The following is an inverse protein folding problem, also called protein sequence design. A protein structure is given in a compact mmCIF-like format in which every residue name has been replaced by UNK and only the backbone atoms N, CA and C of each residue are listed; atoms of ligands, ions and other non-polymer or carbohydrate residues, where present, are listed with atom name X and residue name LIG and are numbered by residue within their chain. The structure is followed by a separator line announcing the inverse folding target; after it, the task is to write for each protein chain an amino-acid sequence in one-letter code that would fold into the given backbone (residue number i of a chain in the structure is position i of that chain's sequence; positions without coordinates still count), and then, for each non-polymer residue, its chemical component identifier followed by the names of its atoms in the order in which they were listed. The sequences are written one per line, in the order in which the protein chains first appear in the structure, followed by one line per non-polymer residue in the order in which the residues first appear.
data_IF_576092689434
#
_entry.id   IF_576092689434
#
_cell.length_a   1.000
_cell.length_b   1.000
_cell.length_c   1.000
_cell.angle_alpha   90.00
_cell.angle_beta   90.00
_cell.angle_gamma   90.00
#
_symmetry.space_group_name_H-M   'P 1'
#
loop_
_entity.id
_entity.type
_entity.pdbx_description
1 polymer ?
#
# COMPACT_ATOMS: atom_id res chain seq x y z
N UNK A 1 12.89 1.21 25.08
CA UNK A 1 12.94 1.33 23.69
C UNK A 1 11.51 1.53 22.66
N UNK A 2 11.65 2.72 21.92
CA UNK A 2 10.63 2.98 21.06
C UNK A 2 10.44 2.17 19.88
N UNK A 3 9.41 1.63 19.21
CA UNK A 3 9.49 0.34 18.02
C UNK A 3 9.99 1.54 17.10
N UNK A 4 10.96 0.59 16.86
CA UNK A 4 11.63 1.18 15.31
C UNK A 4 10.50 0.89 14.10
N UNK A 5 10.19 2.11 13.59
CA UNK A 5 9.62 1.06 12.22
C UNK A 5 10.42 0.99 10.81
N UNK A 6 10.46 0.53 10.29
CA UNK A 6 11.24 -0.04 8.67
C UNK A 6 11.61 1.36 8.15
N UNK A 7 10.84 2.55 7.95
CA UNK A 7 11.25 3.92 7.51
C UNK A 7 12.65 4.38 8.21
N UNK A 8 12.10 3.79 10.01
CA UNK A 8 13.17 3.99 10.78
C UNK A 8 14.73 3.50 10.64
N UNK A 9 14.38 2.31 10.59
CA UNK A 9 16.19 1.54 10.21
C UNK A 9 16.46 1.45 8.77
N UNK A 10 15.71 1.75 7.86
CA UNK A 10 16.14 1.94 6.64
C UNK A 10 16.84 3.73 6.59
N UNK A 11 16.35 4.52 7.42
CA UNK A 11 16.66 6.17 7.02
C UNK A 11 17.84 5.50 8.06
N UNK A 12 18.39 5.30 8.84
CA UNK A 12 19.51 5.08 10.01
C UNK A 12 20.60 4.21 9.33
N UNK A 13 20.35 3.62 8.29
CA UNK A 13 21.24 2.89 7.31
C UNK A 13 21.37 3.90 6.48
N UNK A 14 20.76 4.79 5.79
CA UNK A 14 21.08 5.52 4.86
C UNK A 14 21.92 6.20 5.30
N UNK A 15 21.49 6.91 6.74
CA UNK A 15 22.81 8.03 6.88
C UNK A 15 23.77 7.12 7.87
N UNK A 16 24.53 6.06 8.17
CA UNK A 16 25.42 6.01 8.78
C UNK A 16 26.72 5.47 7.32
N UNK A 17 25.83 5.14 5.77
CA UNK A 17 26.63 4.68 4.64
C UNK A 17 27.05 6.16 4.09
N UNK A 18 25.75 7.40 4.39
CA UNK A 18 26.29 8.62 3.94
C UNK A 18 27.25 9.08 4.56
N UNK A 19 27.34 8.88 5.76
CA UNK A 19 28.80 9.56 6.82
C UNK A 19 29.50 8.80 6.48
N UNK A 20 29.95 7.77 6.34
CA UNK A 20 31.13 7.12 5.77
C UNK A 20 31.50 7.38 4.44
N UNK A 21 30.51 7.91 3.38
CA UNK A 21 30.93 7.90 1.98
C UNK A 21 31.11 9.51 1.94
N UNK A 22 31.17 10.55 2.84
CA UNK A 22 31.41 11.63 3.15
C UNK A 22 32.22 12.00 4.30
N UNK A 23 33.60 10.85 4.46
CA UNK A 23 34.34 11.38 5.06
C UNK A 23 35.15 12.06 4.01
N UNK A 24 36.22 13.48 4.97
CA UNK A 24 36.96 14.35 4.14
C UNK A 24 38.07 13.97 3.50
N UNK A 25 38.36 14.15 2.05
CA UNK A 25 39.44 13.50 1.26
C UNK A 25 40.92 14.34 2.06
N UNK A 26 41.55 13.08 2.47
CA UNK A 26 43.02 13.36 2.80
C UNK A 26 43.81 12.83 1.63
N UNK A 27 45.25 13.08 1.54
CA UNK A 27 46.13 12.88 0.88
C UNK A 27 46.65 11.67 0.77
N UNK A 28 46.29 10.79 -0.31
CA UNK A 28 46.77 9.61 0.67
C UNK A 28 48.62 9.16 0.47
N UNK A 29 48.76 8.20 1.07
CA UNK A 29 50.31 8.29 1.82
C UNK A 29 50.77 7.64 0.27
N UNK A 30 50.37 6.99 -0.78
CA UNK A 30 51.13 6.89 -2.03
C UNK A 30 51.41 8.61 -3.13
N UNK A 31 50.35 9.16 -2.53
CA UNK A 31 50.51 10.66 -3.71
C UNK A 31 51.44 12.03 -2.50
N UNK A 32 51.27 11.60 -1.31
CA UNK A 32 52.75 12.03 -0.72
C UNK A 32 53.88 12.02 -0.86
N UNK A 33 54.38 10.46 -0.88
CA UNK A 33 55.49 10.25 -1.19
C UNK A 33 56.06 9.95 -2.80
N UNK A 34 55.06 10.44 -3.80
CA UNK A 34 55.08 10.83 -4.95
C UNK A 34 55.37 12.37 -4.99
N UNK A 35 55.02 13.60 -4.37
CA UNK A 35 54.99 14.57 -4.54
C UNK A 35 56.24 15.28 -3.31
N UNK A 36 56.58 14.30 -2.69
CA UNK A 36 58.30 14.59 -1.92
C UNK A 36 59.43 13.82 -2.78
N UNK A 37 59.11 13.12 -4.08
CA UNK A 37 60.11 12.70 -4.81
C UNK A 37 60.61 13.90 -6.36
N UNK A 38 59.37 14.67 -6.56
CA UNK A 38 59.41 15.55 -7.70
C UNK A 38 60.24 16.73 -7.16
N UNK A 39 60.87 16.96 -8.24
CA UNK A 39 62.10 18.48 -8.22
C UNK A 39 61.15 19.79 -8.03
N UNK A 40 59.90 19.36 -8.63
CA UNK A 40 58.60 20.52 -8.39
C UNK A 40 57.72 19.63 -7.49
N UNK A 41 58.11 19.89 -5.95
CA UNK A 41 57.23 19.60 -5.14
C UNK A 41 56.17 20.85 -4.96
N UNK A 42 54.74 20.12 -4.65
CA UNK A 42 53.80 21.56 -4.16
C UNK A 42 54.36 21.38 -2.70
N UNK A 43 53.75 22.23 -2.42
CA UNK A 43 53.96 23.01 -0.88
C UNK A 43 53.12 22.35 -0.37
N UNK A 44 53.28 21.97 0.94
CA UNK A 44 52.14 21.41 1.89
C UNK A 44 51.14 22.23 2.58
N UNK A 45 51.72 23.86 2.47
CA UNK A 45 50.64 24.58 2.50
C UNK A 45 49.68 25.18 2.00
N UNK A 46 50.00 24.81 0.55
CA UNK A 46 49.24 25.07 -0.67
C UNK A 46 48.06 24.02 -0.84
N UNK A 47 48.61 22.33 -0.90
CA UNK A 47 47.83 21.45 -0.48
C UNK A 47 46.94 21.55 0.46
N UNK A 48 47.10 21.45 1.88
CA UNK A 48 46.29 22.10 2.85
C UNK A 48 45.18 22.88 2.65
N UNK A 49 45.61 23.71 1.65
CA UNK A 49 44.41 25.11 1.52
C UNK A 49 43.40 24.56 0.35
N UNK A 50 44.22 24.37 -0.56
CA UNK A 50 43.74 23.55 -1.50
C UNK A 50 42.34 22.27 -0.78
N UNK A 51 43.00 21.43 -0.29
CA UNK A 51 42.10 20.40 0.55
C UNK A 51 41.09 21.20 1.30
N UNK A 52 41.21 22.26 2.18
CA UNK A 52 40.26 23.05 3.16
C UNK A 52 39.38 23.20 1.94
N UNK A 53 39.71 24.02 1.16
CA UNK A 53 38.34 24.27 0.23
C UNK A 53 37.67 23.56 -0.95
N UNK A 54 38.56 22.05 -0.93
CA UNK A 54 37.47 21.29 -1.61
C UNK A 54 36.38 20.41 -0.92
N UNK A 55 37.44 20.37 0.66
CA UNK A 55 36.09 19.43 1.85
C UNK A 55 35.34 20.40 2.12
N UNK A 56 35.25 21.71 2.04
CA UNK A 56 34.39 23.06 2.20
C UNK A 56 33.74 22.77 0.89
N UNK A 57 33.72 22.62 -0.34
CA UNK A 57 32.52 22.61 -1.36
C UNK A 57 32.01 21.24 -1.27
N UNK A 58 32.88 20.35 -0.69
CA UNK A 58 32.14 18.55 -0.66
C UNK A 58 30.99 18.93 0.14
N UNK A 59 31.24 19.51 1.60
CA UNK A 59 30.01 19.41 2.66
C UNK A 59 29.10 20.53 2.26
N UNK A 60 29.19 21.53 1.51
CA UNK A 60 28.02 22.18 0.98
C UNK A 60 27.23 21.56 -0.11
N UNK A 61 27.98 20.67 -0.82
CA UNK A 61 27.22 19.79 -1.83
C UNK A 61 26.40 18.69 -1.12
N UNK A 62 27.27 17.87 0.24
CA UNK A 62 26.88 16.93 0.96
C UNK A 62 25.17 17.30 1.47
N UNK A 63 25.15 18.77 2.18
CA UNK A 63 24.09 19.15 3.18
C UNK A 63 22.58 19.36 2.43
N UNK A 64 23.42 19.74 1.24
CA UNK A 64 22.24 20.23 -0.20
C UNK A 64 22.12 18.67 -0.55
N UNK A 65 22.55 17.45 -0.58
CA UNK A 65 22.10 15.93 -1.63
C UNK A 65 21.68 15.40 -0.32
N UNK A 66 22.07 15.38 0.89
CA UNK A 66 21.52 14.28 2.05
C UNK A 66 21.11 14.96 2.80
N UNK A 67 19.97 16.21 2.93
CA UNK A 67 19.26 16.50 3.92
C UNK A 67 18.49 15.61 4.46
N UNK A 68 18.26 15.83 5.80
CA UNK A 68 17.38 14.53 6.26
C UNK A 68 15.98 14.47 5.64
N UNK A 69 15.70 15.19 5.08
CA UNK A 69 14.32 14.94 4.87
C UNK A 69 14.47 13.88 3.54
N UNK A 70 15.53 14.30 2.84
CA UNK A 70 16.13 13.57 1.51
C UNK A 70 15.80 12.24 2.17
N UNK A 71 16.63 11.98 2.84
CA UNK A 71 17.05 10.53 3.23
C UNK A 71 15.64 9.74 3.80
N UNK A 72 14.82 10.72 4.23
CA UNK A 72 13.23 10.19 4.96
C UNK A 72 12.83 9.52 3.76
N UNK A 73 12.57 10.74 2.86
CA UNK A 73 11.59 10.04 1.65
C UNK A 73 12.43 9.02 0.39
N UNK A 74 13.91 9.03 0.22
CA UNK A 74 14.49 7.59 -0.03
C UNK A 74 14.02 6.67 0.55
N UNK A 75 14.26 6.66 2.07
CA UNK A 75 13.97 5.92 2.85
C UNK A 75 12.45 4.69 2.78
N UNK A 76 11.16 5.95 2.65
CA UNK A 76 10.11 5.72 1.90
C UNK A 76 9.77 5.43 0.71
N UNK A 77 10.75 5.87 -0.43
CA UNK A 77 10.35 4.94 -1.89
C UNK A 77 10.85 3.73 -2.17
N UNK A 78 11.99 3.08 -0.82
CA UNK A 78 12.86 2.09 -1.40
C UNK A 78 11.70 0.98 -0.50
N UNK A 79 10.98 1.59 0.34
CA UNK A 79 9.75 1.36 1.30
C UNK A 79 9.14 0.69 0.11
N UNK A 80 7.81 2.04 -0.57
CA UNK A 80 7.13 1.42 -1.41
C UNK A 80 7.75 0.52 -2.48
N UNK A 81 8.65 0.55 -2.82
CA UNK A 81 9.70 -0.08 -4.21
C UNK A 81 9.44 -1.14 -3.45
N UNK A 82 10.04 -1.53 -2.65
CA UNK A 82 10.01 -3.22 -1.94
C UNK A 82 8.42 -3.93 -1.62
N UNK A 83 7.58 -2.88 -1.38
CA UNK A 83 5.83 -3.33 -1.56
C UNK A 83 5.81 -3.92 -3.18
N UNK A 84 5.81 -3.01 -3.74
CA UNK A 84 5.10 -2.80 -5.25
C UNK A 84 5.78 -3.78 -6.05
N UNK A 85 7.65 -3.65 -6.01
CA UNK A 85 8.41 -5.16 -6.37
C UNK A 85 7.86 -6.56 -5.91
N UNK A 86 6.74 -6.89 -4.92
CA UNK A 86 6.50 -7.90 -4.54
C UNK A 86 7.43 -8.73 -3.54
N UNK A 87 8.53 -7.73 -2.87
CA UNK A 87 9.18 -8.08 -1.97
C UNK A 87 9.84 -9.70 -2.11
N UNK A 88 11.01 -9.41 -3.00
CA UNK A 88 11.76 -10.90 -3.56
C UNK A 88 11.82 -11.42 -2.47
N UNK A 89 11.99 -12.29 -2.57
CA UNK A 89 11.98 -13.80 -1.39
C UNK A 89 13.46 -13.75 -0.80
N UNK A 90 13.91 -13.10 -0.56
CA UNK A 90 15.35 -13.88 0.11
C UNK A 90 15.91 -14.85 0.61
N UNK A 91 14.38 -15.64 1.04
CA UNK A 91 14.60 -17.28 2.35
C UNK A 91 13.44 -18.01 1.41
N UNK A 92 12.83 -17.86 0.34
CA UNK A 92 12.40 -18.42 -0.77
C UNK A 92 13.85 -19.27 -1.73
N UNK A 93 14.35 -20.42 -1.06
CA UNK A 93 15.76 -20.88 -1.38
C UNK A 93 14.61 -22.38 -2.89
N UNK A 94 13.59 -21.98 -3.25
CA UNK A 94 12.83 -22.50 -4.69
C UNK A 94 12.30 -21.33 -5.58
N UNK A 95 13.46 -21.38 -6.38
CA UNK A 95 13.20 -21.08 -7.90
C UNK A 95 12.17 -21.22 -9.24
N UNK A 96 10.72 -21.51 -8.54
CA UNK A 96 9.70 -21.78 -9.89
C UNK A 96 8.26 -21.26 -8.74
N UNK A 97 8.01 -21.22 -8.00
CA UNK A 97 6.50 -20.87 -7.47
C UNK A 97 6.29 -19.44 -8.01
N UNK A 98 5.23 -19.45 -9.15
CA UNK A 98 5.15 -18.59 -9.83
C UNK A 98 3.89 -17.75 -9.19
N UNK A 99 3.50 -18.13 -8.00
CA UNK A 99 2.30 -17.99 -7.16
C UNK A 99 2.56 -17.29 -5.64
N UNK A 100 3.29 -15.79 -5.60
CA UNK A 100 3.34 -15.01 -4.59
C UNK A 100 2.45 -14.55 -4.07
N UNK A 101 1.24 -15.43 -4.53
CA UNK A 101 0.09 -14.51 -4.09
C UNK A 101 -1.01 -15.29 -3.09
N UNK A 102 -0.74 -16.69 -2.93
CA UNK A 102 -0.48 -17.34 -2.53
C UNK A 102 -0.41 -17.45 -0.63
N UNK A 103 0.97 -16.83 -0.31
CA UNK A 103 2.03 -16.96 1.07
C UNK A 103 1.38 -15.66 1.52
N UNK A 104 1.55 -15.86 3.14
CA UNK A 104 1.18 -14.99 4.25
C UNK A 104 2.28 -14.20 4.42
N UNK A 105 2.17 -12.89 4.93
CA UNK A 105 3.38 -12.24 5.29
C UNK A 105 3.35 -12.32 6.92
N UNK A 106 4.15 -11.71 7.17
CA UNK A 106 4.72 -11.57 8.83
C UNK A 106 3.99 -9.76 9.62
N UNK A 107 3.67 -9.39 8.20
CA UNK A 107 1.97 -8.20 8.80
C UNK A 107 1.49 -8.16 8.12
N UNK A 108 0.54 -9.32 7.41
CA UNK A 108 -0.59 -9.09 7.18
C UNK A 108 -1.77 -9.61 8.07
N UNK A 109 -2.62 -8.72 7.65
CA UNK A 109 -3.93 -8.45 9.05
C UNK A 109 -4.93 -9.78 8.66
N UNK A 110 -4.62 -10.37 9.96
CA UNK A 110 -5.71 -11.08 10.26
C UNK A 110 -6.89 -10.82 10.53
N UNK A 111 -7.53 -9.31 10.20
CA UNK A 111 -8.56 -8.90 10.33
C UNK A 111 -9.41 -8.83 9.03
N UNK A 112 -8.48 -9.23 7.69
CA UNK A 112 -9.31 -9.37 6.55
C UNK A 112 -9.60 -10.39 6.34
N UNK A 113 -10.73 -10.83 5.47
CA UNK A 113 -10.76 -12.25 5.12
C UNK A 113 -9.82 -12.91 4.07
N UNK A 114 -9.30 -12.00 3.01
CA UNK A 114 -8.59 -12.61 2.08
C UNK A 114 -7.11 -13.16 2.65
N UNK A 115 -6.75 -12.85 3.94
CA UNK A 115 -5.77 -13.04 4.52
C UNK A 115 -6.08 -14.23 5.11
N UNK A 116 -7.33 -14.50 5.97
CA UNK A 116 -7.67 -15.72 6.77
C UNK A 116 -7.50 -17.05 5.92
N UNK A 117 -8.32 -16.64 4.57
CA UNK A 117 -8.70 -18.12 3.74
C UNK A 117 -7.36 -18.26 3.18
N UNK A 118 -6.17 -17.32 3.05
CA UNK A 118 -4.78 -18.19 2.39
C UNK A 118 -3.91 -18.63 3.79
N UNK A 119 -4.96 -18.76 4.79
CA UNK A 119 -4.34 -19.79 6.31
C UNK A 119 -4.26 -21.23 5.51
N UNK A 120 -2.79 -21.84 5.68
CA UNK A 120 -3.07 -23.73 5.39
C UNK A 120 -3.65 -23.87 6.45
N UNK A 121 -4.31 -25.49 6.06
CA UNK A 121 -4.81 -26.07 7.17
C UNK A 121 -3.97 -26.58 7.94
N UNK A 122 -2.52 -26.94 7.49
CA UNK A 122 -1.30 -27.95 8.53
C UNK A 122 -0.37 -26.45 8.45
N UNK A 123 0.54 -26.71 9.58
CA UNK A 123 1.54 -25.70 9.77
C UNK A 123 2.81 -26.87 9.43
N UNK A 124 3.26 -25.76 8.07
CA UNK A 124 3.88 -27.32 7.37
C UNK A 124 5.92 -26.29 7.20
N UNK A 125 6.22 -26.25 8.98
CA UNK A 125 7.50 -25.87 9.31
C UNK A 125 8.40 -27.16 9.81
N UNK A 126 8.78 -27.92 8.64
CA UNK A 126 9.15 -29.32 9.37
C UNK A 126 10.83 -29.13 10.08
N UNK A 127 11.06 -28.05 9.48
CA UNK A 127 12.33 -27.77 10.03
C UNK A 127 12.53 -26.82 11.50
N UNK A 128 10.72 -26.63 12.17
CA UNK A 128 11.02 -26.00 13.04
C UNK A 128 11.03 -26.69 14.26
N UNK A 129 11.96 -27.06 15.19
CA UNK A 129 12.00 -27.22 16.76
C UNK A 129 10.45 -27.70 17.89
N UNK A 130 9.36 -26.29 17.21
CA UNK A 130 8.53 -26.54 18.22
C UNK A 130 6.75 -27.20 17.35
N UNK A 131 7.20 -27.91 16.05
CA UNK A 131 6.23 -28.56 15.38
C UNK A 131 6.02 -30.05 16.15
N UNK A 132 5.72 -29.93 17.62
CA UNK A 132 5.25 -30.99 18.34
C UNK A 132 3.89 -30.74 17.73
N UNK A 133 3.22 -32.31 17.95
CA UNK A 133 1.77 -32.47 17.01
C UNK A 133 0.92 -31.66 17.99
N UNK A 134 0.99 -31.36 19.39
CA UNK A 134 -0.05 -30.67 20.30
C UNK A 134 -0.55 -29.21 19.77
N UNK A 135 1.18 -28.90 19.02
CA UNK A 135 1.02 -27.48 18.44
C UNK A 135 0.22 -27.16 17.37
N UNK A 136 0.63 -28.47 16.23
CA UNK A 136 -0.52 -28.51 15.39
C UNK A 136 -2.28 -28.58 15.53
N UNK A 137 -2.01 -29.26 16.79
CA UNK A 137 -3.39 -29.46 16.95
C UNK A 137 -4.15 -28.30 17.43
N UNK A 138 -3.31 -27.33 18.28
CA UNK A 138 -3.68 -25.48 18.71
C UNK A 138 -3.92 -25.29 17.37
N UNK A 139 -2.73 -24.98 16.19
CA UNK A 139 -3.07 -24.55 15.24
C UNK A 139 -4.26 -24.88 14.56
N UNK A 140 -4.75 -25.85 14.46
CA UNK A 140 -6.20 -25.96 13.53
C UNK A 140 -7.14 -25.78 14.70
N UNK A 141 -6.97 -25.30 16.32
CA UNK A 141 -8.10 -25.21 16.31
C UNK A 141 -8.47 -23.36 16.55
N UNK A 142 -7.33 -23.02 16.21
CA UNK A 142 -7.24 -21.40 16.03
C UNK A 142 -7.53 -21.03 14.95
N UNK A 143 -7.53 -21.56 13.93
CA UNK A 143 -7.63 -21.65 12.23
C UNK A 143 -8.94 -21.92 12.34
N UNK A 144 -9.59 -22.43 12.59
CA UNK A 144 -11.08 -22.92 12.65
C UNK A 144 -11.76 -21.83 13.68
N UNK A 145 -11.49 -21.84 14.72
CA UNK A 145 -12.27 -19.98 15.40
C UNK A 145 -11.51 -19.30 14.67
N UNK A 146 -11.28 -18.75 14.27
CA UNK A 146 -10.97 -17.54 13.64
C UNK A 146 -11.63 -17.27 12.07
N UNK A 147 -12.14 -18.51 11.63
CA UNK A 147 -12.87 -18.55 10.42
C UNK A 147 -14.28 -18.56 10.77
N UNK A 148 -14.70 -19.67 12.12
CA UNK A 148 -15.98 -19.28 12.13
C UNK A 148 -16.51 -17.78 12.91
N UNK A 149 -15.44 -16.90 13.39
CA UNK A 149 -15.44 -15.28 13.68
C UNK A 149 -15.88 -14.59 12.38
N UNK A 150 -15.00 -14.63 11.38
CA UNK A 150 -14.81 -14.14 10.06
C UNK A 150 -16.21 -14.14 9.40
N UNK A 151 -16.79 -15.47 9.48
CA UNK A 151 -17.78 -15.73 8.99
C UNK A 151 -19.12 -15.31 9.89
N UNK A 152 -18.92 -14.74 11.35
CA UNK A 152 -20.20 -14.06 12.09
C UNK A 152 -19.98 -13.00 11.61
N UNK A 153 -18.80 -12.55 11.44
CA UNK A 153 -18.52 -10.90 10.77
C UNK A 153 -19.22 -10.50 9.53
N UNK A 154 -18.91 -11.56 8.55
CA UNK A 154 -19.41 -11.37 7.27
C UNK A 154 -21.14 -11.26 7.38
N UNK A 155 -21.36 -11.75 8.50
CA UNK A 155 -23.07 -12.41 8.52
C UNK A 155 -23.83 -10.90 9.12
N UNK A 156 -23.00 -10.42 9.99
CA UNK A 156 -23.34 -9.14 10.76
C UNK A 156 -23.29 -7.51 9.79
N UNK A 157 -22.40 -8.13 8.83
CA UNK A 157 -22.02 -7.08 8.23
C UNK A 157 -23.37 -6.59 6.67
N UNK A 158 -23.52 -8.03 5.96
CA UNK A 158 -24.83 -8.00 5.32
C UNK A 158 -26.09 -7.49 5.97
N UNK A 159 -26.06 -7.91 7.28
CA UNK A 159 -27.76 -7.53 7.70
C UNK A 159 -27.27 -6.39 8.37
N UNK A 160 -26.49 -5.43 8.62
CA UNK A 160 -25.91 -4.40 8.60
C UNK A 160 -26.17 -3.65 7.25
N UNK A 161 -25.69 -3.89 6.47
CA UNK A 161 -26.64 -3.51 4.53
C UNK A 161 -27.62 -3.31 4.64
N UNK A 162 -28.24 -4.88 4.86
CA UNK A 162 -29.62 -5.02 4.84
C UNK A 162 -30.70 -3.94 5.17
N UNK A 163 -29.94 -3.48 6.68
CA UNK A 163 -30.94 -2.80 7.25
C UNK A 163 -30.73 -1.39 6.61
N UNK A 164 -29.23 -1.24 6.51
CA UNK A 164 -29.34 0.47 5.75
C UNK A 164 -30.12 0.58 4.43
N UNK A 165 -29.86 -0.76 3.49
CA UNK A 165 -31.05 -0.70 2.09
C UNK A 165 -32.22 -0.07 2.54
N UNK A 166 -32.83 -1.04 3.51
CA UNK A 166 -34.21 -1.21 3.92
C UNK A 166 -34.74 0.44 4.51
N UNK A 167 -33.42 0.94 5.46
CA UNK A 167 -33.70 2.31 6.15
C UNK A 167 -34.05 3.95 4.53
N UNK A 168 -32.46 3.18 3.31
CA UNK A 168 -33.40 4.31 2.56
C UNK A 168 -34.09 3.88 1.65
N UNK A 169 -34.93 2.97 1.73
CA UNK A 169 -36.12 3.10 1.04
C UNK A 169 -37.05 3.63 1.93
N UNK A 170 -37.22 3.21 3.41
CA UNK A 170 -37.91 3.93 4.18
C UNK A 170 -37.87 5.52 4.34
N UNK A 171 -36.57 6.09 4.24
CA UNK A 171 -36.42 7.81 3.77
C UNK A 171 -37.71 8.03 3.51
N UNK A 172 -37.49 7.86 2.48
CA UNK A 172 -38.68 8.41 1.49
C UNK A 172 -40.27 8.73 2.56
N UNK A 173 -40.69 7.92 2.78
CA UNK A 173 -41.82 7.88 3.84
C UNK A 173 -41.84 9.00 5.05
N UNK A 174 -40.50 8.95 5.58
CA UNK A 174 -40.53 9.84 6.70
C UNK A 174 -41.53 11.23 6.24
N UNK A 175 -41.13 11.61 5.14
CA UNK A 175 -41.93 12.93 4.65
C UNK A 175 -42.66 12.38 3.49
N UNK A 176 -44.13 11.88 4.20
CA UNK A 176 -44.95 11.27 2.92
C UNK A 176 -45.43 12.23 2.42
N UNK A 177 -45.75 13.33 2.73
CA UNK A 177 -46.35 14.25 2.25
C UNK A 177 -45.60 15.21 0.99
N UNK A 178 -44.14 15.14 0.79
CA UNK A 178 -43.55 15.94 0.44
C UNK A 178 -42.80 15.02 -0.51
N UNK A 179 -42.68 13.93 -0.29
CA UNK A 179 -41.84 12.70 -1.48
C UNK A 179 -42.67 11.74 -2.25
N UNK A 180 -43.70 11.37 -1.09
CA UNK A 180 -44.63 10.30 -1.94
C UNK A 180 -45.98 10.67 -2.64
N UNK A 181 -46.69 11.67 -2.22
CA UNK A 181 -48.08 12.70 -2.30
C UNK A 181 -47.53 13.19 -4.26
N UNK A 182 -46.56 13.95 -4.56
CA UNK A 182 -46.56 14.46 -5.95
C UNK A 182 -46.53 13.08 -7.04
N UNK A 183 -45.71 11.81 -6.35
CA UNK A 183 -45.38 10.65 -7.02
C UNK A 183 -46.67 9.34 -6.97
N UNK A 184 -47.51 9.88 -6.56
CA UNK A 184 -49.14 9.17 -6.12
C UNK A 184 -50.23 9.28 -7.84
N UNK A 185 -50.56 8.37 -8.35
CA UNK A 185 -51.41 8.63 -9.52
C UNK A 185 -52.70 9.22 -9.10
N UNK A 186 -52.58 10.57 -8.58
CA UNK A 186 -53.75 11.64 -8.70
C UNK A 186 -53.89 12.15 -9.95
N UNK A 187 -55.33 12.79 -10.42
CA UNK A 187 -55.66 13.43 -11.25
C UNK A 187 -55.27 14.47 -11.51
N UNK A 188 -54.33 15.51 -10.97
CA UNK A 188 -53.20 16.43 -11.49
C UNK A 188 -51.83 16.09 -10.73
N UNK A 189 -51.10 15.03 -10.96
CA UNK A 189 -49.90 14.17 -10.14
C UNK A 189 -48.71 14.78 -11.39
N UNK A 190 -47.93 15.00 -11.41
CA UNK A 190 -46.81 14.86 -12.60
C UNK A 190 -46.57 13.58 -12.80
N UNK A 191 -46.58 12.48 -12.37
CA UNK A 191 -46.69 10.99 -13.16
C UNK A 191 -47.90 10.60 -13.90
N UNK A 192 -48.79 11.33 -14.07
CA UNK A 192 -50.25 11.13 -14.78
C UNK A 192 -49.82 12.13 -15.93
N UNK A 193 -48.83 13.44 -15.76
CA UNK A 193 -48.38 14.25 -16.62
C UNK A 193 -47.67 13.21 -17.93
N UNK A 194 -46.68 12.56 -16.88
CA UNK A 194 -45.82 11.58 -17.74
C UNK A 194 -46.18 10.81 -18.34
N UNK A 195 -47.07 9.93 -17.94
CA UNK A 195 -47.82 9.20 -18.49
C UNK A 195 -49.21 9.26 -19.54
N UNK A 196 -49.06 10.88 -19.86
CA UNK A 196 -50.08 11.07 -20.80
C UNK A 196 -48.57 11.57 -22.23
N UNK A 197 -47.53 11.84 -21.69
CA UNK A 197 -46.55 11.91 -22.55
C UNK A 197 -45.98 11.13 -23.18
N UNK A 198 -45.96 9.74 -22.39
CA UNK A 198 -45.42 8.32 -23.09
C UNK A 198 -46.19 7.85 -24.08
N UNK A 199 -48.03 7.52 -23.75
CA UNK A 199 -48.98 7.48 -24.32
C UNK A 199 -49.00 8.00 -25.59
N UNK A 200 -48.64 9.32 -25.38
CA UNK A 200 -48.68 9.81 -27.24
C UNK A 200 -47.44 9.66 -27.93
N UNK A 201 -46.36 9.18 -26.83
CA UNK A 201 -45.50 8.74 -27.93
C UNK A 201 -45.36 7.76 -28.51
N UNK A 202 -46.17 6.63 -27.41
CA UNK A 202 -46.56 5.15 -27.94
C UNK A 202 -47.24 5.56 -29.19
N UNK A 203 -48.31 6.13 -29.43
CA UNK A 203 -48.91 5.94 -30.41
C UNK A 203 -48.11 6.52 -31.85
N UNK A 204 -46.97 7.51 -31.43
CA UNK A 204 -46.37 8.33 -32.90
C UNK A 204 -45.74 6.53 -33.24
N UNK A 205 -44.77 6.35 -32.38
CA UNK A 205 -44.03 5.29 -32.46
C UNK A 205 -45.29 3.95 -33.42
N UNK A 206 -45.71 3.74 -32.65
CA UNK A 206 -46.93 2.45 -33.35
C UNK A 206 -47.22 2.85 -34.84
N UNK A 207 -47.67 3.97 -35.11
CA UNK A 207 -47.97 4.86 -36.25
C UNK A 207 -46.77 4.73 -37.07
N UNK A 208 -45.37 5.01 -36.27
CA UNK A 208 -44.64 4.89 -37.56
C UNK A 208 -43.81 3.50 -37.98
N UNK A 209 -43.85 2.75 -37.06
CA UNK A 209 -44.01 1.11 -36.76
C UNK A 209 -44.77 0.60 -38.08
N UNK A 210 -46.29 1.07 -38.00
CA UNK A 210 -47.28 0.89 -38.54
C UNK A 210 -46.88 1.12 -40.16
N UNK A 211 -46.52 2.55 -40.62
CA UNK A 211 -45.42 2.36 -42.26
C UNK A 211 -44.30 2.19 -42.19
N UNK A 212 -43.85 1.05 -41.60
CA UNK A 212 -42.68 0.50 -42.17
C UNK A 212 -42.41 -0.74 -41.83
N UNK A 213 -44.03 -1.37 -42.60
CA UNK A 213 -44.39 -2.52 -42.20
C UNK A 213 -45.09 -2.79 -43.41
N UNK A 214 -45.48 -1.85 -44.17
CA UNK A 214 -46.16 -1.56 -45.51
C UNK A 214 -44.66 -1.56 -46.53
#
# INVERSE_FOLDING_TARGET
MGDSTVVSVKSSFLRSQTRLLTQPVQPSSRWAERNSKQENNLPDETVRDVLREVNRILRRHNKSVYSSLSIQHVAEQIDKLYWNAGGVDLYSSNPGSEDTSALLRVHDDFTEQRHIDKLPEEWEDEDDPTATEEAQEEYRALTKKLQSLSERRKALRNKLESYQQLESLLAPFQQPLESVQPNLVTRDSELAAELEKTHALGIRVAARVATMKE
#
